data_IF_368537790408
#
_entry.id   IF_368537790408
#
_cell.length_a   1.000
_cell.length_b   1.000
_cell.length_c   1.000
_cell.angle_alpha   90.00
_cell.angle_beta   90.00
_cell.angle_gamma   90.00
#
_symmetry.space_group_name_H-M   'P 1'
#
loop_
_entity.id
_entity.type
_entity.pdbx_description
1 polymer ?
#
# COMPACT_ATOMS: atom_id res chain seq x y z
N UNK A 1 15.20 15.07 8.03
CA UNK A 1 13.85 15.44 9.45
C UNK A 1 12.90 13.98 9.95
N UNK A 2 12.46 14.09 11.02
CA UNK A 2 11.76 12.79 11.41
C UNK A 2 10.46 13.71 11.16
N UNK A 3 10.01 12.08 10.43
CA UNK A 3 8.34 11.80 10.10
C UNK A 3 7.39 11.01 10.08
N UNK A 4 6.55 11.28 10.98
CA UNK A 4 5.63 9.93 11.66
C UNK A 4 4.35 9.85 10.85
N UNK A 5 4.14 8.63 10.82
CA UNK A 5 2.76 7.85 9.84
C UNK A 5 1.63 8.84 10.69
N UNK A 6 0.90 9.33 9.84
CA UNK A 6 -0.16 10.07 10.71
C UNK A 6 -1.80 9.85 10.38
N UNK A 7 -1.58 8.43 9.83
CA UNK A 7 -2.82 8.36 9.75
C UNK A 7 -3.57 6.82 9.30
N UNK A 8 -4.58 5.98 9.70
CA UNK A 8 -4.81 4.78 10.68
C UNK A 8 -4.84 3.77 9.17
N UNK A 9 -4.01 2.27 9.39
CA UNK A 9 -4.81 1.67 8.60
C UNK A 9 -6.12 1.52 7.76
N UNK A 10 -6.45 0.89 6.96
CA UNK A 10 -7.49 0.86 6.62
C UNK A 10 -7.89 -0.78 6.94
N UNK A 11 -8.61 -1.17 7.11
CA UNK A 11 -9.20 -3.00 7.82
C UNK A 11 -10.03 -3.02 8.42
N UNK A 12 -10.60 -4.55 8.06
CA UNK A 12 -11.70 -4.78 9.41
C UNK A 12 -11.16 -6.28 9.25
N UNK A 13 -12.01 -7.28 10.30
CA UNK A 13 -12.04 -8.28 10.54
C UNK A 13 -12.22 -9.58 9.27
N UNK A 14 -12.63 -8.71 8.40
CA UNK A 14 -13.14 -9.57 6.88
C UNK A 14 -12.39 -9.11 5.79
N UNK A 15 -11.56 -8.08 6.76
CA UNK A 15 -10.11 -8.05 5.10
C UNK A 15 -9.24 -9.46 5.14
N UNK A 16 -9.23 -9.89 3.78
CA UNK A 16 -8.32 -10.92 3.25
C UNK A 16 -7.07 -11.15 2.44
N UNK A 17 -6.60 -9.70 2.03
CA UNK A 17 -5.10 -9.48 1.47
C UNK A 17 -4.94 -7.92 2.61
N UNK A 18 -3.38 -8.03 2.45
CA UNK A 18 -3.27 -6.52 2.53
C UNK A 18 -2.16 -5.73 1.81
N UNK A 19 -2.08 -4.49 1.36
CA UNK A 19 -1.49 -4.18 0.64
C UNK A 19 -0.61 -3.27 1.05
N UNK A 20 0.86 -3.73 1.42
CA UNK A 20 1.34 -2.26 1.86
C UNK A 20 2.70 -1.07 1.06
N UNK A 21 2.39 -0.11 1.52
CA UNK A 21 3.42 1.09 0.87
C UNK A 21 4.64 0.95 1.40
N UNK A 22 5.86 1.83 1.44
CA UNK A 22 6.76 2.25 2.02
C UNK A 22 6.14 3.33 2.88
N UNK A 23 6.12 4.61 2.65
CA UNK A 23 5.95 5.21 3.41
C UNK A 23 5.13 6.59 2.86
N UNK A 24 3.87 7.17 3.13
CA UNK A 24 3.17 8.48 2.44
C UNK A 24 3.97 9.23 1.81
N UNK A 25 3.89 9.94 0.50
CA UNK A 25 3.98 11.30 0.26
C UNK A 25 3.82 12.36 1.08
N UNK A 26 3.99 13.34 0.39
CA UNK A 26 4.24 14.47 0.95
C UNK A 26 2.44 14.68 0.84
N UNK A 27 2.40 14.82 -0.40
CA UNK A 27 0.64 14.66 -0.53
C UNK A 27 -0.08 13.84 0.30
N UNK A 28 0.17 12.70 0.27
CA UNK A 28 -0.67 11.72 1.09
C UNK A 28 -0.95 12.81 2.40
N UNK A 29 0.38 13.00 2.93
CA UNK A 29 0.51 13.18 4.47
C UNK A 29 -0.09 14.81 4.52
N UNK A 30 -0.12 15.66 3.69
CA UNK A 30 -0.78 17.07 3.99
C UNK A 30 -2.76 16.33 3.67
N UNK A 31 -3.09 15.42 2.84
CA UNK A 31 -4.16 14.98 2.92
C UNK A 31 -4.62 13.69 4.14
N UNK A 32 -3.84 13.46 4.85
CA UNK A 32 -4.10 11.93 5.54
C UNK A 32 -4.53 11.01 4.93
N UNK A 33 -4.28 10.68 3.55
CA UNK A 33 -5.11 9.14 2.89
C UNK A 33 -3.82 9.16 2.18
N UNK A 34 -4.38 7.93 1.71
CA UNK A 34 -3.36 7.14 0.82
C UNK A 34 -3.19 7.75 -0.94
N UNK A 35 -2.13 7.55 -1.46
CA UNK A 35 -1.92 7.96 -2.37
C UNK A 35 -2.89 9.19 -3.27
N UNK A 36 -2.83 9.97 -2.38
CA UNK A 36 -3.53 11.13 -2.75
C UNK A 36 -2.92 12.31 -4.01
N UNK A 37 -1.42 11.75 -4.06
CA UNK A 37 -0.95 12.33 -5.65
C UNK A 37 -1.77 12.53 -6.65
N UNK A 38 -2.20 12.77 -7.18
CA UNK A 38 -3.49 13.25 -8.51
C UNK A 38 -3.02 12.20 -9.30
N UNK A 39 -1.47 12.01 -9.88
CA UNK A 39 -0.60 11.51 -10.53
C UNK A 39 -0.30 10.00 -10.33
N UNK A 40 -0.23 9.69 -8.68
CA UNK A 40 -0.23 8.42 -8.48
C UNK A 40 -1.41 7.54 -9.00
N UNK A 41 -1.00 5.85 -10.21
CA UNK A 41 -1.96 5.23 -10.51
C UNK A 41 -2.18 4.29 -9.75
N UNK A 42 -2.40 4.26 -8.33
CA UNK A 42 -2.70 3.30 -7.40
C UNK A 42 -4.25 3.05 -7.50
N UNK A 43 -5.20 3.84 -7.76
CA UNK A 43 -6.71 3.77 -7.47
C UNK A 43 -7.11 3.20 -8.83
N UNK A 44 -6.79 4.40 -9.94
CA UNK A 44 -6.82 4.18 -11.02
C UNK A 44 -7.00 2.56 -11.55
N UNK A 45 -5.37 2.44 -11.33
CA UNK A 45 -4.96 0.56 -11.16
C UNK A 45 -6.00 -0.30 -10.16
N UNK A 46 -6.71 0.09 -9.35
CA UNK A 46 -7.19 -0.82 -8.60
C UNK A 46 -8.80 -1.37 -9.36
N UNK A 47 -9.52 0.28 -9.70
CA UNK A 47 -10.72 0.65 -10.38
C UNK A 47 -10.49 -0.53 -11.76
N UNK A 48 -9.84 -0.14 -12.19
CA UNK A 48 -9.50 -0.92 -13.17
C UNK A 48 -9.41 -2.28 -13.41
N UNK A 49 -8.80 -3.19 -12.54
CA UNK A 49 -8.69 -4.52 -12.01
C UNK A 49 -9.88 -5.13 -11.74
N UNK A 50 -10.81 -4.28 -10.84
CA UNK A 50 -12.20 -4.67 -10.47
C UNK A 50 -13.32 -4.16 -11.58
N UNK A 51 -12.67 -3.71 -12.44
CA UNK A 51 -13.51 -3.02 -13.60
C UNK A 51 -14.64 -2.54 -12.73
N UNK A 52 -14.33 -1.03 -12.43
CA UNK A 52 -15.21 -0.25 -11.06
C UNK A 52 -14.71 1.06 -10.97
N UNK A 53 -15.92 1.93 -10.83
CA UNK A 53 -15.73 3.95 -10.67
C UNK A 53 -15.32 3.31 -8.92
N UNK A 54 -14.30 3.83 -8.78
CA UNK A 54 -13.99 3.44 -7.26
C UNK A 54 -14.71 5.00 -6.78
N UNK A 55 -14.52 6.44 -6.74
CA UNK A 55 -15.11 7.59 -6.88
C UNK A 55 -14.02 8.30 -6.39
N UNK A 56 -13.96 9.43 -6.21
CA UNK A 56 -12.69 10.25 -5.76
C UNK A 56 -12.54 10.43 -4.37
N UNK A 57 -13.51 10.48 -3.27
CA UNK A 57 -13.33 10.86 -1.80
C UNK A 57 -12.74 9.64 -1.29
N UNK A 58 -12.40 10.31 0.15
CA UNK A 58 -12.12 8.98 1.13
C UNK A 58 -12.64 8.20 1.48
N UNK A 59 -13.59 8.37 1.49
CA UNK A 59 -14.67 7.79 1.76
C UNK A 59 -15.01 6.33 0.69
N UNK A 60 -15.31 7.00 0.11
CA UNK A 60 -15.92 5.80 -1.22
C UNK A 60 -14.11 4.88 -1.72
N UNK A 61 -13.03 5.64 -1.31
CA UNK A 61 -11.94 4.37 -1.42
C UNK A 61 -12.18 3.44 -0.43
N UNK A 62 -12.03 3.88 0.76
CA UNK A 62 -12.16 2.87 1.80
C UNK A 62 -13.41 2.32 1.66
N UNK A 63 -14.33 2.65 1.21
CA UNK A 63 -15.82 1.78 1.12
C UNK A 63 -15.37 0.59 -0.03
N UNK A 64 -14.37 1.04 -1.12
CA UNK A 64 -14.41 0.51 -2.25
C UNK A 64 -13.21 -0.97 -1.18
N UNK A 65 -12.11 -0.35 -0.78
CA UNK A 65 -11.17 -1.38 -0.13
C UNK A 65 -12.18 -2.87 0.98
N UNK A 66 -13.00 -1.98 1.74
CA UNK A 66 -13.16 -2.94 2.95
C UNK A 66 -14.08 -3.52 1.98
N UNK A 67 -14.99 -3.42 1.28
CA UNK A 67 -16.21 -4.12 -0.06
C UNK A 67 -14.96 -5.45 -0.37
N UNK A 68 -14.13 -5.42 -0.94
CA UNK A 68 -13.49 -5.89 -1.76
C UNK A 68 -12.70 -7.09 -0.51
N UNK A 69 -12.48 -6.80 0.73
CA UNK A 69 -11.75 -7.50 1.59
C UNK A 69 -10.05 -7.20 1.14
N UNK A 70 -9.82 -5.78 0.79
CA UNK A 70 -8.63 -5.60 1.09
C UNK A 70 -8.16 -4.71 2.06
N UNK A 71 -6.73 -5.00 2.57
CA UNK A 71 -6.29 -4.07 3.72
C UNK A 71 -5.18 -3.25 2.97
N UNK A 72 -5.10 -1.70 4.17
CA UNK A 72 -3.98 -1.08 3.14
C UNK A 72 -3.54 -0.17 4.25
N UNK A 73 -2.03 -0.19 4.26
CA UNK A 73 -1.19 0.57 4.88
C UNK A 73 0.24 0.67 4.17
N UNK A 74 1.32 1.20 5.06
CA UNK A 74 3.02 1.09 5.00
C UNK A 74 3.14 0.60 5.87
N UNK A 75 4.57 0.07 5.81
CA UNK A 75 5.42 -0.09 6.57
C UNK A 75 6.01 0.37 7.61
N UNK A 76 6.14 1.68 7.32
CA UNK A 76 6.86 2.40 8.35
C UNK A 76 6.26 3.10 8.85
N UNK A 77 6.28 3.89 10.36
CA UNK A 77 5.67 4.59 11.17
C UNK A 77 6.14 5.86 11.52
N UNK A 78 7.78 5.66 11.07
CA UNK A 78 8.65 6.78 11.63
C UNK A 78 9.74 6.52 10.87
N UNK A 79 10.48 7.38 10.05
CA UNK A 79 11.76 7.84 9.73
C UNK A 79 12.36 8.89 9.75
N UNK A 80 13.36 9.08 8.96
CA UNK A 80 14.34 10.45 8.65
C UNK A 80 13.93 10.38 6.96
N UNK A 81 13.74 10.90 6.35
CA UNK A 81 13.05 10.99 4.44
C UNK A 81 13.65 13.04 4.67
N UNK A 82 14.01 12.72 3.01
CA UNK A 82 13.89 14.00 2.31
C UNK A 82 12.57 14.04 1.42
N UNK A 83 11.57 15.22 1.92
CA UNK A 83 10.60 14.74 0.36
C UNK A 83 10.08 13.67 0.68
N UNK A 84 9.54 13.27 -0.81
CA UNK A 84 9.32 11.91 -0.99
C UNK A 84 10.40 10.97 -1.44
N UNK A 85 11.70 11.18 -1.61
CA UNK A 85 12.44 10.72 -1.86
C UNK A 85 12.64 9.36 -0.82
N UNK A 86 12.17 7.79 -1.84
CA UNK A 86 12.35 6.74 -1.09
C UNK A 86 14.07 6.46 -0.64
N UNK A 87 14.90 6.89 -1.47
CA UNK A 87 16.20 6.48 -1.47
C UNK A 87 16.80 7.44 -0.22
N UNK A 88 16.23 8.43 0.34
CA UNK A 88 16.48 9.00 1.25
C UNK A 88 16.16 8.98 2.75
N UNK A 89 15.53 7.29 2.87
CA UNK A 89 14.50 6.48 3.83
C UNK A 89 15.80 6.28 4.74
N UNK A 90 15.39 6.69 6.53
CA UNK A 90 16.49 6.13 7.22
C UNK A 90 16.20 5.66 8.48
N UNK A 91 16.61 5.46 9.19
CA UNK A 91 15.79 5.67 11.15
C UNK A 91 14.27 4.92 10.85
N UNK A 92 14.23 3.94 10.12
CA UNK A 92 13.42 3.10 10.27
C UNK A 92 12.74 2.65 11.57
N UNK A 93 11.45 2.60 11.56
CA UNK A 93 10.96 2.09 12.80
C UNK A 93 9.41 1.79 12.49
N UNK A 94 9.04 0.45 12.02
CA UNK A 94 8.06 -0.06 11.25
C UNK A 94 6.70 0.33 11.96
N UNK A 95 5.67 -0.01 11.49
CA UNK A 95 4.19 0.11 11.97
C UNK A 95 4.00 -1.72 12.17
N UNK A 96 2.97 -1.85 13.19
CA UNK A 96 2.70 -3.21 13.50
C UNK A 96 1.64 -3.84 12.80
N UNK A 97 2.56 -4.34 11.96
CA UNK A 97 1.57 -4.93 10.67
C UNK A 97 0.95 -6.52 11.35
N UNK A 98 2.02 -6.89 12.53
CA UNK A 98 1.24 -8.26 13.20
C UNK A 98 -0.44 -8.25 13.31
N UNK A 99 -0.22 -7.04 14.39
CA UNK A 99 -1.24 -6.80 14.85
C UNK A 99 -2.77 -7.00 13.76
N UNK A 100 -2.35 -6.17 12.52
CA UNK A 100 -3.88 -6.13 11.64
C UNK A 100 -3.81 -7.42 11.30
N UNK A 101 -2.82 -8.46 10.99
CA UNK A 101 -3.10 -9.65 10.51
C UNK A 101 -4.09 -10.55 11.76
N UNK A 102 -3.75 -10.36 12.55
CA UNK A 102 -3.52 -11.17 13.99
C UNK A 102 -5.58 -10.55 14.12
N UNK A 103 -5.61 -9.35 13.58
CA UNK A 103 -7.50 -9.32 13.92
C UNK A 103 -8.29 -9.36 12.73
N UNK A 104 -7.50 -9.82 11.75
CA UNK A 104 -8.30 -10.06 10.27
C UNK A 104 -8.07 -11.58 9.53
N UNK A 105 -8.66 -11.48 8.44
CA UNK A 105 -8.61 -12.69 7.82
C UNK A 105 -7.54 -12.73 7.12
N UNK A 106 -6.18 -12.07 7.13
CA UNK A 106 -5.43 -11.50 5.94
C UNK A 106 -4.84 -12.92 5.82
N UNK A 107 -4.09 -13.28 4.52
CA UNK A 107 -3.70 -14.73 4.34
C UNK A 107 -2.45 -13.99 3.20
N UNK A 108 -2.52 -13.04 2.59
CA UNK A 108 -1.49 -12.46 1.58
C UNK A 108 -0.76 -11.28 2.06
N UNK A 109 -0.10 -10.92 1.54
CA UNK A 109 0.25 -9.28 1.87
C UNK A 109 0.91 -8.99 0.51
N UNK A 110 0.72 -7.95 0.30
CA UNK A 110 1.99 -7.85 -1.37
C UNK A 110 1.71 -6.25 -0.86
N UNK A 111 2.99 -6.07 -1.53
CA UNK A 111 4.27 -4.55 -1.77
C UNK A 111 4.33 -3.96 -2.64
N UNK A 112 3.72 -2.61 -2.95
CA UNK A 112 4.03 -1.88 -4.05
C UNK A 112 5.22 -0.87 -4.37
N UNK A 113 6.22 -1.47 -4.72
CA UNK A 113 7.47 -1.36 -5.38
C UNK A 113 8.35 -1.76 -4.68
N UNK A 114 9.87 -2.36 -5.06
CA UNK A 114 11.01 -2.44 -4.44
C UNK A 114 11.30 -2.17 -3.28
N UNK A 115 11.14 -1.02 -2.90
CA UNK A 115 11.55 -0.45 -1.49
C UNK A 115 10.17 -0.81 -0.16
N UNK A 116 9.05 -0.97 -0.48
CA UNK A 116 8.41 -1.41 0.60
C UNK A 116 8.72 -2.75 0.28
N UNK A 117 9.00 -3.70 -0.10
CA UNK A 117 9.14 -4.96 -0.07
C UNK A 117 9.85 -5.59 0.15
N UNK A 118 11.51 -4.89 0.32
CA UNK A 118 13.18 -5.03 0.77
C UNK A 118 12.46 -4.09 2.56
N UNK A 119 11.85 -2.96 2.54
CA UNK A 119 11.92 -2.77 4.09
C UNK A 119 10.45 -4.16 4.70
N UNK A 120 9.87 -4.73 4.31
CA UNK A 120 9.13 -5.40 4.44
C UNK A 120 10.15 -6.80 5.20
N UNK A 121 11.01 -7.38 4.55
CA UNK A 121 11.79 -8.37 4.43
C UNK A 121 12.71 -8.06 5.47
N UNK A 122 12.69 -7.17 5.42
CA UNK A 122 14.18 -6.52 6.41
C UNK A 122 13.52 -6.47 8.12
N UNK A 123 12.11 -5.90 8.25
CA UNK A 123 11.65 -5.02 9.56
C UNK A 123 10.30 -6.25 10.04
N UNK A 124 9.67 -6.56 9.37
CA UNK A 124 8.83 -7.15 9.43
C UNK A 124 8.01 -8.66 9.21
N UNK A 125 8.92 -9.37 8.00
CA UNK A 125 8.80 -10.42 7.48
C UNK A 125 8.54 -11.79 8.66
N UNK A 126 9.93 -11.93 9.40
CA UNK A 126 9.81 -12.55 10.60
C UNK A 126 9.15 -12.35 11.79
N UNK A 127 8.68 -11.58 11.73
CA UNK A 127 7.36 -11.38 13.09
C UNK A 127 6.26 -11.67 12.12
N UNK A 128 5.94 -10.90 11.13
CA UNK A 128 4.07 -11.61 10.66
C UNK A 128 4.28 -13.09 9.89
N UNK A 129 5.48 -13.13 9.60
CA UNK A 129 5.59 -14.89 9.06
C UNK A 129 4.96 -15.07 7.92
N UNK A 130 4.45 -14.11 7.09
CA UNK A 130 3.58 -14.44 5.47
C UNK A 130 4.56 -13.21 4.68
N UNK A 131 5.22 -14.03 3.20
CA UNK A 131 6.33 -13.66 2.55
C UNK A 131 5.14 -12.50 1.58
N UNK A 132 5.86 -11.54 1.21
CA UNK A 132 5.35 -10.35 0.66
C UNK A 132 5.37 -11.07 -1.17
N UNK A 133 4.38 -10.57 -1.67
CA UNK A 133 4.26 -10.64 -2.95
C UNK A 133 4.55 -9.08 -3.81
N UNK A 134 5.56 -9.13 -4.50
CA UNK A 134 6.10 -7.39 -5.09
C UNK A 134 5.03 -7.49 -5.71
N UNK A 135 4.63 -5.93 -5.67
CA UNK A 135 3.87 -5.73 -7.07
C UNK A 135 4.58 -4.49 -7.49
N UNK A 136 4.84 -4.10 -9.08
CA UNK A 136 5.38 -2.97 -9.64
C UNK A 136 4.86 -1.33 -9.11
N UNK A 137 5.73 -0.47 -8.58
CA UNK A 137 5.41 0.91 -8.22
C UNK A 137 4.23 1.57 -9.09
N UNK A 138 3.37 2.25 -8.05
CA UNK A 138 2.04 3.30 -8.60
C UNK A 138 2.70 4.57 -8.89
N UNK A 139 4.18 4.83 -8.16
CA UNK A 139 4.36 6.51 -7.96
C UNK A 139 4.46 7.02 -9.82
N UNK A 140 4.17 7.52 -9.88
CA UNK A 140 4.63 8.93 -11.23
C UNK A 140 5.80 9.00 -11.82
N UNK A 141 7.10 8.06 -10.76
CA UNK A 141 8.23 8.12 -11.03
C UNK A 141 8.59 6.77 -11.81
N UNK A 142 7.35 5.61 -11.65
CA UNK A 142 7.70 4.63 -12.67
C UNK A 142 6.58 5.04 -14.31
N UNK A 143 7.48 5.31 -14.70
CA UNK A 143 6.84 5.94 -16.50
C UNK A 143 6.94 5.03 -17.45
N UNK A 144 7.55 4.51 -17.28
CA UNK A 144 7.44 3.29 -18.55
C UNK A 144 6.51 3.33 -19.17
N UNK A 145 6.53 3.22 -20.44
CA UNK A 145 5.96 3.05 -21.88
C UNK A 145 4.81 2.18 -21.63
N UNK A 146 3.63 1.89 -21.62
CA UNK A 146 2.75 1.16 -21.14
C UNK A 146 2.31 0.50 -19.98
N UNK A 147 2.81 2.03 -19.30
CA UNK A 147 2.92 1.07 -17.43
C UNK A 147 1.38 1.01 -17.02
N UNK A 148 0.85 1.51 -17.63
CA UNK A 148 -0.75 1.23 -16.90
C UNK A 148 -1.64 -0.13 -17.08
N UNK A 149 -0.83 -0.62 -18.64
CA UNK A 149 -1.46 -1.96 -18.72
C UNK A 149 -0.44 -3.20 -17.76
N UNK A 150 1.01 -2.58 -17.46
CA UNK A 150 1.86 -3.33 -16.73
C UNK A 150 1.20 -3.55 -15.12
N UNK A 151 0.81 -2.21 -14.52
CA UNK A 151 0.06 -2.16 -13.65
C UNK A 151 -1.01 -3.09 -13.27
N UNK A 152 -2.18 -3.48 -14.14
CA UNK A 152 -3.33 -3.64 -14.25
C UNK A 152 -3.01 -5.47 -13.85
N UNK A 153 -1.92 -5.93 -15.30
CA UNK A 153 -2.00 -7.19 -15.67
C UNK A 153 -1.22 -7.68 -13.88
N UNK A 154 -0.39 -7.01 -13.42
CA UNK A 154 0.17 -7.14 -11.94
C UNK A 154 -0.54 -7.42 -11.33
N UNK A 155 -1.41 -6.28 -10.78
CA UNK A 155 -2.34 -5.96 -9.67
C UNK A 155 -3.52 -6.93 -9.80
N UNK A 156 -3.46 -7.08 -11.08
CA UNK A 156 -4.86 -8.48 -11.04
C UNK A 156 -4.76 -9.80 -10.26
N UNK A 157 -3.29 -10.07 -9.57
CA UNK A 157 -2.95 -11.15 -8.61
C UNK A 157 -3.59 -10.93 -7.45
N UNK A 158 -3.96 -10.04 -6.97
CA UNK A 158 -4.73 -10.01 -5.64
C UNK A 158 -5.86 -10.25 -5.86
N UNK A 159 -6.50 -10.49 -7.05
CA UNK A 159 -8.04 -11.52 -6.63
C UNK A 159 -8.05 -12.86 -6.70
N UNK A 160 -6.41 -13.23 -6.89
CA UNK A 160 -6.43 -14.98 -6.81
C UNK A 160 -6.64 -14.92 -5.34
N UNK A 161 -6.63 -14.16 -4.20
CA UNK A 161 -6.24 -14.41 -2.70
C UNK A 161 -8.18 -13.70 -2.36
N UNK A 162 -8.99 -13.10 -2.98
CA UNK A 162 -9.75 -12.69 -2.37
C UNK A 162 -11.39 -13.56 -1.98
N UNK A 163 -11.12 -15.16 -3.03
CA UNK A 163 -12.17 -15.93 -2.88
C UNK A 163 -12.19 -16.99 -1.51
#
# INVERSE_FOLDING_TARGET
MKVVHSFKPIYNSESKILILGSFPSIKSRENNFYYANPKNRFWSTLGNVFNENIGESNQDKERFLLTHKIALFDVIYSCNIMASNDNSIKDVIPNDIKKIVDESKIKAIFTTGAKAYSLYNKYLLKDVGIEAIKLPSTSPANSKRGIEKVLVNSYSKIREYLD
#
